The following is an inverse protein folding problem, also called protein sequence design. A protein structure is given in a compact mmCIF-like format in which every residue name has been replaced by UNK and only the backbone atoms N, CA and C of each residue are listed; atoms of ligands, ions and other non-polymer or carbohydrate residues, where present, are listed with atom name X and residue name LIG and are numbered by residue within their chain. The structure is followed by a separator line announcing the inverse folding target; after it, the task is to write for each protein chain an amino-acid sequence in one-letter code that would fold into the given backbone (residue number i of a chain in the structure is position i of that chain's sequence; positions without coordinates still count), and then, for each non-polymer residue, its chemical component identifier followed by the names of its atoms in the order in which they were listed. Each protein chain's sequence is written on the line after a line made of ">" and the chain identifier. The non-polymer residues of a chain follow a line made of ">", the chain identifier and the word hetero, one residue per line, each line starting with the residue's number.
data_IF_930006225788
#
_entry.id   IF_930006225788
#
_cell.length_a   1.000
_cell.length_b   1.000
_cell.length_c   1.000
_cell.angle_alpha   90.00
_cell.angle_beta   90.00
_cell.angle_gamma   90.00
#
_symmetry.space_group_name_H-M   'P 1'
#
loop_
_entity.id
_entity.type
_entity.pdbx_description
1 polymer ?
#
# COMPACT_ATOMS: atom_id res chain seq x y z
N UNK A 1 -15.42 -10.30 17.94
CA UNK A 1 -14.01 -10.52 18.06
C UNK A 1 -13.90 -10.57 16.14
N UNK A 2 -14.08 -10.68 14.95
CA UNK A 2 -13.71 -10.29 14.18
C UNK A 2 -13.47 -9.23 13.75
N UNK A 3 -14.33 -8.03 14.01
CA UNK A 3 -13.90 -6.59 13.63
C UNK A 3 -13.13 -6.03 14.24
N UNK A 4 -12.47 -6.31 15.54
CA UNK A 4 -11.18 -5.95 15.94
C UNK A 4 -9.68 -6.13 15.39
N UNK A 5 -9.47 -7.02 14.62
CA UNK A 5 -8.76 -7.68 13.93
C UNK A 5 -8.94 -6.71 12.73
N UNK A 6 -9.76 -6.45 12.07
CA UNK A 6 -9.91 -5.75 10.49
C UNK A 6 -9.36 -4.37 10.58
N UNK A 7 -10.31 -4.20 11.96
CA UNK A 7 -9.82 -2.21 11.96
C UNK A 7 -8.74 -1.82 12.41
N UNK A 8 -7.44 -2.92 12.83
CA UNK A 8 -6.37 -2.71 13.03
C UNK A 8 -5.67 -2.67 11.46
N UNK A 9 -5.96 -4.01 10.96
CA UNK A 9 -5.45 -3.53 9.72
C UNK A 9 -5.86 -2.67 8.75
N UNK A 10 -6.62 -1.74 8.63
CA UNK A 10 -7.32 -0.71 8.08
C UNK A 10 -6.59 0.59 8.68
N UNK A 11 -6.61 0.38 9.74
CA UNK A 11 -5.93 1.56 10.79
C UNK A 11 -4.18 2.01 10.36
N UNK A 12 -3.68 1.01 10.12
CA UNK A 12 -2.46 0.53 10.28
C UNK A 12 -2.21 0.82 8.09
N UNK A 13 -2.72 0.19 7.09
CA UNK A 13 -2.81 0.85 6.12
C UNK A 13 -3.14 1.87 5.77
N UNK A 14 -4.04 2.51 6.34
CA UNK A 14 -4.32 4.21 6.27
C UNK A 14 -3.10 4.15 6.56
N UNK A 15 -2.29 4.70 7.55
CA UNK A 15 -1.22 5.08 7.95
C UNK A 15 0.07 4.91 7.29
N UNK A 16 0.00 3.77 7.42
CA UNK A 16 1.26 3.68 5.91
C UNK A 16 0.86 4.50 4.27
N UNK A 17 -0.04 3.84 4.05
CA UNK A 17 -0.48 4.88 2.98
C UNK A 17 -0.84 6.31 2.89
N UNK A 18 -1.12 6.85 4.08
CA UNK A 18 -0.75 8.30 4.61
C UNK A 18 0.23 8.83 4.59
N UNK A 19 1.30 8.15 5.16
CA UNK A 19 2.75 8.80 5.20
C UNK A 19 3.11 8.76 4.13
N UNK A 20 2.87 7.09 3.14
CA UNK A 20 3.93 7.64 2.07
C UNK A 20 3.40 8.35 0.29
N UNK A 21 1.48 8.37 0.99
CA UNK A 21 1.05 9.39 0.18
C UNK A 21 1.29 10.86 0.26
N UNK A 22 1.73 11.60 1.30
CA UNK A 22 2.00 12.55 1.82
C UNK A 22 3.64 12.66 1.41
N UNK A 23 4.07 12.11 1.78
CA UNK A 23 5.65 11.95 1.75
C UNK A 23 5.79 11.98 -0.22
N UNK A 24 5.19 11.76 -0.89
CA UNK A 24 5.12 11.55 -2.30
C UNK A 24 4.69 12.92 -2.91
N UNK A 25 3.65 13.11 -2.25
CA UNK A 25 2.74 14.72 -2.95
C UNK A 25 3.79 15.79 -2.37
N UNK A 26 4.48 15.94 -0.89
CA UNK A 26 5.38 17.14 -0.24
C UNK A 26 6.60 16.72 -0.46
N UNK A 27 7.41 15.95 -0.96
CA UNK A 27 8.82 15.35 -1.07
C UNK A 27 9.28 14.59 -2.47
N UNK A 28 8.91 14.99 -3.48
CA UNK A 28 9.02 14.36 -4.99
C UNK A 28 10.08 14.13 -5.71
N UNK A 29 10.62 15.71 -5.16
CA UNK A 29 12.41 15.87 -6.18
C UNK A 29 13.31 14.76 -5.34
N UNK A 30 12.82 15.09 -3.66
CA UNK A 30 13.82 14.60 -3.10
C UNK A 30 13.84 12.72 -2.50
N UNK A 31 12.78 12.45 -2.86
CA UNK A 31 12.15 10.69 -3.43
C UNK A 31 13.31 10.28 -4.36
N UNK A 32 12.78 11.56 -5.82
CA UNK A 32 13.18 11.16 -6.75
C UNK A 32 15.14 11.14 -6.80
N UNK A 33 15.57 11.99 -6.36
CA UNK A 33 17.06 12.51 -6.17
C UNK A 33 17.94 11.40 -5.19
N UNK A 34 16.99 10.69 -4.18
CA UNK A 34 17.09 9.76 -3.30
C UNK A 34 17.46 8.08 -3.87
N UNK A 35 16.45 8.23 -5.13
CA UNK A 35 16.71 6.79 -5.76
C UNK A 35 17.37 7.14 -7.50
N UNK A 36 18.36 8.08 -7.42
CA UNK A 36 19.14 8.19 -7.82
C UNK A 36 18.55 8.83 -9.57
N UNK A 37 17.60 8.80 -9.27
CA UNK A 37 16.39 9.11 -10.47
C UNK A 37 16.41 10.84 -11.00
N UNK A 38 16.60 11.15 -12.20
CA UNK A 38 16.71 12.52 -12.76
C UNK A 38 15.05 13.55 -12.53
N UNK A 39 15.63 14.86 -12.11
CA UNK A 39 14.89 14.82 -11.48
C UNK A 39 13.90 16.05 -12.39
N UNK A 40 12.91 15.59 -13.23
CA UNK A 40 12.17 15.93 -14.62
C UNK A 40 11.44 16.53 -14.15
N UNK A 41 10.25 17.67 -14.72
CA UNK A 41 8.90 17.76 -14.50
C UNK A 41 8.21 16.20 -14.37
N UNK A 42 8.59 15.50 -15.62
CA UNK A 42 7.24 14.11 -16.00
C UNK A 42 7.73 13.39 -14.60
N UNK A 43 9.01 13.09 -14.05
CA UNK A 43 8.59 12.03 -13.25
C UNK A 43 8.55 12.63 -11.78
N UNK A 44 8.67 14.24 -11.58
CA UNK A 44 8.22 14.82 -10.58
C UNK A 44 6.13 14.45 -10.50
N UNK A 45 5.65 14.98 -11.35
CA UNK A 45 4.25 14.58 -11.62
C UNK A 45 3.81 12.96 -11.19
N UNK A 46 4.71 12.06 -11.73
CA UNK A 46 4.27 10.60 -11.33
C UNK A 46 4.16 10.23 -10.40
N UNK A 47 5.57 10.34 -9.33
CA UNK A 47 5.52 10.10 -7.67
C UNK A 47 4.11 11.14 -7.22
N UNK A 48 4.05 12.61 -7.63
CA UNK A 48 2.79 13.12 -7.07
C UNK A 48 1.28 12.43 -7.25
N UNK A 49 1.29 12.05 -8.56
CA UNK A 49 0.16 11.78 -8.88
C UNK A 49 0.04 9.96 -8.06
N UNK A 50 1.30 9.33 -7.92
CA UNK A 50 1.18 8.14 -6.86
C UNK A 50 0.79 8.55 -5.64
N UNK A 51 1.71 9.66 -5.31
CA UNK A 51 1.51 10.06 -3.97
C UNK A 51 -0.54 10.32 -3.49
N UNK A 52 -1.03 11.34 -4.74
CA UNK A 52 -2.44 11.00 -4.38
C UNK A 52 -3.12 9.90 -4.47
N UNK A 53 -3.14 9.11 -5.03
CA UNK A 53 -3.37 7.65 -5.34
C UNK A 53 -3.10 7.18 -4.07
N UNK A 54 -1.85 6.83 -2.95
CA UNK A 54 -2.01 6.70 -1.93
C UNK A 54 -2.84 7.50 -0.39
N UNK A 55 -2.96 8.60 -0.85
CA UNK A 55 -3.46 9.57 0.07
C UNK A 55 -4.96 8.81 -0.19
N UNK A 56 -5.33 8.69 -1.57
CA UNK A 56 -6.51 8.56 -1.32
C UNK A 56 -7.04 6.63 -0.96
N UNK A 57 -6.32 6.12 -1.27
CA UNK A 57 -6.52 4.95 -0.77
C UNK A 57 -6.36 4.84 1.29
N UNK A 58 -5.77 5.37 1.63
CA UNK A 58 -5.61 5.98 2.91
C UNK A 58 -6.50 6.27 3.46
N UNK A 59 -7.35 7.31 2.71
CA UNK A 59 -8.34 7.75 3.34
C UNK A 59 -9.78 6.90 2.77
N UNK A 60 -9.36 6.12 2.40
CA UNK A 60 -11.06 5.13 2.15
C UNK A 60 -10.79 3.96 3.63
N UNK A 61 -9.28 3.49 3.80
CA UNK A 61 -9.22 2.80 4.72
C UNK A 61 -9.59 3.42 6.08
N UNK A 62 -8.96 4.41 6.24
CA UNK A 62 -9.64 5.30 7.55
C UNK A 62 -10.94 5.48 7.69
N UNK A 63 -11.71 5.34 6.76
CA UNK A 63 -13.09 6.04 7.05
C UNK A 63 -13.67 4.62 7.01
N UNK A 64 -13.15 3.28 6.34
CA UNK A 64 -13.73 2.05 6.28
C UNK A 64 -13.20 1.61 7.94
N UNK A 65 -12.42 1.92 8.57
CA UNK A 65 -11.80 1.06 9.18
C UNK A 65 -13.24 0.49 10.76
N UNK A 66 -13.98 0.89 10.68
CA UNK A 66 -15.21 0.54 11.19
C UNK A 66 -16.24 -0.57 10.97
N UNK A 67 -16.08 -0.48 9.51
CA UNK A 67 -16.75 -1.42 8.99
C UNK A 67 -16.42 -3.41 8.66
N UNK A 68 -16.84 -3.89 8.51
CA UNK A 68 -16.71 -5.22 8.34
C UNK A 68 -16.10 -5.66 6.92
N UNK A 69 -14.66 -5.74 7.41
CA UNK A 69 -13.66 -6.09 5.56
C UNK A 69 -14.51 -7.70 5.07
N UNK A 70 -14.45 -8.04 4.13
CA UNK A 70 -14.88 -9.22 3.44
C UNK A 70 -16.21 -9.54 3.29
N UNK A 71 -17.39 -8.81 3.81
CA UNK A 71 -18.62 -8.87 3.42
C UNK A 71 -18.65 -8.06 2.05
N UNK A 72 -19.87 -8.60 1.45
CA UNK A 72 -20.43 -8.32 -0.01
C UNK A 72 -20.34 -6.87 -0.30
N UNK A 73 -20.89 -5.93 0.57
CA UNK A 73 -20.23 -4.52 0.63
C UNK A 73 -19.07 -3.75 0.64
N UNK A 74 -18.21 -4.64 1.91
CA UNK A 74 -16.73 -4.36 1.86
C UNK A 74 -15.73 -4.61 0.84
N UNK A 75 -16.28 -5.91 0.09
CA UNK A 75 -15.66 -6.64 -0.76
C UNK A 75 -14.56 -6.04 -1.51
N UNK A 76 -15.06 -4.87 -2.27
CA UNK A 76 -14.42 -4.27 -3.15
C UNK A 76 -13.40 -3.16 -3.02
N UNK A 77 -13.09 -3.14 -1.54
CA UNK A 77 -12.29 -2.16 -0.78
C UNK A 77 -11.58 -3.05 -0.26
N UNK A 78 -11.80 -4.22 0.15
CA UNK A 78 -10.71 -4.93 0.40
C UNK A 78 -9.96 -5.61 -0.86
N UNK A 79 -10.34 -5.97 -1.63
CA UNK A 79 -10.18 -6.87 -3.04
C UNK A 79 -8.94 -5.09 -3.37
N UNK A 80 -9.50 -3.91 -3.64
CA UNK A 80 -8.69 -3.20 -4.10
C UNK A 80 -7.20 -2.91 -3.27
N UNK A 81 -7.70 -3.28 -2.00
CA UNK A 81 -6.14 -2.81 -0.77
C UNK A 81 -5.21 -4.42 -1.42
N UNK A 82 -5.85 -5.51 -1.51
CA UNK A 82 -5.17 -6.59 -1.72
C UNK A 82 -4.42 -6.86 -3.33
N UNK A 83 -4.87 -6.14 -4.14
CA UNK A 83 -4.35 -5.87 -5.58
C UNK A 83 -3.33 -4.71 -5.76
N UNK A 84 -3.89 -3.76 -4.84
CA UNK A 84 -2.41 -2.42 -4.80
C UNK A 84 -0.96 -3.48 -4.00
N UNK A 85 -1.59 -4.15 -2.91
CA UNK A 85 -0.29 -4.80 -1.82
C UNK A 85 0.11 -5.78 -3.12
N UNK A 86 -0.68 -6.98 -3.55
CA UNK A 86 0.16 -7.86 -4.20
C UNK A 86 0.62 -7.45 -5.13
N UNK A 87 0.24 -6.39 -6.20
CA UNK A 87 0.85 -5.89 -7.59
C UNK A 87 2.27 -5.14 -7.39
N UNK A 88 2.05 -4.14 -6.34
CA UNK A 88 2.87 -3.66 -5.55
C UNK A 88 3.90 -4.28 -5.55
N UNK A 89 3.69 -5.23 -4.38
CA UNK A 89 4.94 -6.35 -3.65
C UNK A 89 5.84 -7.39 -4.76
N UNK A 90 4.99 -7.78 -6.19
CA UNK A 90 5.72 -8.10 -6.69
C UNK A 90 6.19 -7.55 -7.99
N UNK A 91 5.98 -5.96 -7.88
CA UNK A 91 7.06 -5.41 -8.81
C UNK A 91 8.43 -4.91 -8.41
N UNK A 92 7.82 -4.47 -6.32
CA UNK A 92 8.94 -4.55 -5.52
C UNK A 92 10.14 -5.53 -5.62
N UNK A 93 9.60 -6.47 -5.28
CA UNK A 93 10.46 -8.07 -4.92
C UNK A 93 11.50 -7.86 -6.82
N UNK A 94 10.19 -8.16 -8.04
CA UNK A 94 11.49 -7.86 -9.35
C UNK A 94 12.51 -6.62 -9.01
N UNK A 95 12.16 -5.49 -8.74
CA UNK A 95 13.23 -4.61 -9.01
C UNK A 95 14.14 -4.90 -7.86
N UNK A 96 14.10 -5.66 -6.86
CA UNK A 96 14.77 -6.06 -5.72
C UNK A 96 15.57 -7.39 -6.20
N UNK A 97 15.65 -7.67 -6.83
CA UNK A 97 16.20 -8.38 -7.57
C UNK A 97 17.26 -8.63 -8.53
N UNK A 98 16.34 -7.68 -9.22
CA UNK A 98 17.58 -6.75 -9.78
C UNK A 98 18.42 -5.83 -10.14
N UNK A 99 18.28 -5.25 -8.70
CA UNK A 99 19.21 -3.74 -7.91
C UNK A 99 19.45 -4.83 -6.44
N UNK A 100 20.21 -5.72 -6.19
CA UNK A 100 20.20 -6.19 -4.72
C UNK A 100 20.56 -5.32 -3.83
N UNK A 101 21.61 -4.38 -4.23
CA UNK A 101 21.93 -3.56 -3.32
C UNK A 101 20.99 -2.08 -2.59
N UNK A 102 19.83 -2.29 -3.05
CA UNK A 102 18.86 -1.20 -2.78
C UNK A 102 17.85 -1.88 -1.96
N UNK A 103 18.64 -1.91 -0.71
CA UNK A 103 17.80 -2.18 0.53
C UNK A 103 16.09 -1.31 1.17
N UNK A 104 16.11 0.12 0.45
CA UNK A 104 14.89 0.03 0.58
C UNK A 104 14.31 -0.13 -0.10
N UNK A 105 13.95 -1.26 -1.35
CA UNK A 105 13.04 -1.90 -1.75
C UNK A 105 12.85 -2.79 -1.33
N UNK A 106 13.74 -3.82 -0.64
CA UNK A 106 13.37 -4.70 -0.10
C UNK A 106 12.53 -4.78 1.18
N UNK A 107 12.72 -3.93 1.99
CA UNK A 107 12.35 -3.26 3.01
C UNK A 107 10.49 -3.04 2.33
N UNK A 108 10.51 -2.45 1.73
CA UNK A 108 8.93 -1.91 0.74
C UNK A 108 8.63 -3.03 0.36
N UNK A 109 9.16 -3.82 -0.46
CA UNK A 109 8.86 -5.21 -0.54
C UNK A 109 8.42 -6.29 0.50
N UNK A 110 8.87 -6.66 1.68
CA UNK A 110 8.35 -7.25 2.99
C UNK A 110 7.15 -6.58 3.50
N UNK A 111 6.99 -5.60 3.64
CA UNK A 111 6.14 -4.47 3.88
C UNK A 111 4.60 -5.03 2.97
N UNK A 112 4.97 -4.45 1.65
CA UNK A 112 3.74 -4.80 1.08
C UNK A 112 3.25 -6.24 1.18
N UNK A 113 4.35 -7.27 0.65
CA UNK A 113 3.90 -8.50 1.27
C UNK A 113 3.40 -9.20 1.81
N UNK A 114 3.35 -8.68 3.24
CA UNK A 114 3.22 -8.60 4.02
C UNK A 114 1.71 -8.17 4.33
N UNK A 115 0.98 -6.58 3.76
CA UNK A 115 -0.07 -6.43 3.85
C UNK A 115 -0.78 -6.91 2.49
N UNK A 116 -0.37 -7.93 1.57
CA UNK A 116 -1.36 -8.39 0.38
C UNK A 116 -1.23 -10.13 0.91
N UNK A 117 -0.71 -10.64 1.89
CA UNK A 117 -1.09 -11.50 2.56
C UNK A 117 -2.29 -11.36 3.16
N UNK A 118 -2.46 -10.69 4.79
CA UNK A 118 -3.21 -10.07 5.28
C UNK A 118 -4.56 -9.44 4.82
N UNK A 119 -4.64 -8.88 3.43
CA UNK A 119 -5.88 -8.41 2.28
C UNK A 119 -6.27 -9.89 2.12
N UNK A 120 -5.24 -10.94 1.59
CA UNK A 120 -5.84 -12.17 1.16
C UNK A 120 -6.19 -13.08 1.98
N UNK A 121 -5.88 -12.71 3.31
CA UNK A 121 -6.61 -13.70 3.94
C UNK A 121 -8.10 -13.20 4.15
N UNK A 122 -8.39 -12.02 4.63
CA UNK A 122 -9.26 -11.34 4.99
C UNK A 122 -10.12 -11.31 3.65
N UNK A 123 -9.81 -11.79 2.41
CA UNK A 123 -10.93 -11.73 1.31
C UNK A 123 -11.25 -13.41 1.25
N UNK A 124 -10.44 -14.22 0.87
CA UNK A 124 -10.43 -15.84 0.68
C UNK A 124 -10.18 -16.22 2.21
N UNK A 125 -9.73 -16.16 2.82
CA UNK A 125 -10.35 -16.98 3.92
C UNK A 125 -11.62 -17.56 4.68
N UNK A 126 -11.66 -18.81 4.98
CA UNK A 126 -12.57 -19.88 5.21
C UNK A 126 -13.58 -19.14 6.35
N UNK A 127 -15.05 -18.60 6.17
CA UNK A 127 -15.36 -18.04 7.80
C UNK A 127 -14.94 -19.75 8.75
N UNK A 128 -14.55 -19.12 9.46
CA UNK A 128 -14.46 -20.62 10.87
C UNK A 128 -16.06 -20.05 11.50
N UNK A 129 -16.57 -21.22 11.55
CA UNK A 129 -17.99 -21.39 11.84
C UNK A 129 -18.04 -21.23 13.22
#
# INVERSE_FOLDING_TARGET
>A
MKHLHTSILMIASAAVLGLAGLSALFYPKEILLASGLPVKALPVLFVQIAGALYLGFAMMNWMAKSVLIGGIYARPLGMGNFFHFMIGGISLIKVSISHPAWSAAWVAAAFYSIFALLFGWVLFGIPKK
#
